data_IF_983262793911
#
_entry.id   IF_983262793911
#
_cell.length_a   1.000
_cell.length_b   1.000
_cell.length_c   1.000
_cell.angle_alpha   90.00
_cell.angle_beta   90.00
_cell.angle_gamma   90.00
#
_symmetry.space_group_name_H-M   'P 1'
#
loop_
_entity.id
_entity.type
_entity.pdbx_description
1 polymer ?
#
# COMPACT_ATOMS: atom_id res chain seq x y z
N UNK A 1 -3.05 44.33 -49.55
CA UNK A 1 -1.86 43.37 -49.64
C UNK A 1 -0.92 43.47 -48.20
N UNK A 2 -0.91 42.15 -47.72
CA UNK A 2 -0.05 41.76 -46.44
C UNK A 2 -0.40 40.42 -46.55
N UNK A 3 0.52 39.43 -46.90
CA UNK A 3 0.83 37.96 -46.24
C UNK A 3 1.59 37.52 -45.76
N UNK A 4 0.73 37.39 -44.30
CA UNK A 4 1.57 36.51 -43.20
C UNK A 4 1.94 35.50 -43.90
N UNK A 5 3.37 34.90 -43.42
CA UNK A 5 3.88 33.82 -43.81
C UNK A 5 3.61 32.81 -42.49
N UNK A 6 3.04 31.56 -42.18
CA UNK A 6 3.26 30.78 -41.54
C UNK A 6 5.06 29.88 -41.64
N UNK A 7 5.52 30.23 -40.35
CA UNK A 7 6.95 29.87 -40.14
C UNK A 7 6.61 28.00 -39.58
N UNK A 8 6.64 27.34 -39.83
CA UNK A 8 6.63 25.85 -39.45
C UNK A 8 7.98 25.32 -39.27
N UNK A 9 8.40 25.17 -37.60
CA UNK A 9 9.51 24.62 -37.11
C UNK A 9 9.42 23.71 -36.27
N UNK A 10 9.43 22.57 -37.23
CA UNK A 10 9.63 21.09 -36.64
C UNK A 10 11.20 20.76 -35.96
N UNK A 11 11.28 21.03 -35.01
CA UNK A 11 12.46 20.87 -34.24
C UNK A 11 12.14 19.53 -34.03
N UNK A 12 13.03 18.73 -34.26
CA UNK A 12 13.35 16.80 -33.59
C UNK A 12 13.73 16.54 -32.67
N UNK A 13 13.64 16.40 -31.55
CA UNK A 13 14.90 16.18 -30.15
C UNK A 13 15.12 14.79 -30.49
N UNK A 14 16.43 15.09 -29.96
CA UNK A 14 17.00 13.92 -30.04
C UNK A 14 17.46 12.59 -29.09
N UNK A 15 17.24 11.63 -28.99
CA UNK A 15 17.21 10.43 -28.39
C UNK A 15 16.88 10.52 -27.00
N UNK A 16 16.19 11.12 -25.92
CA UNK A 16 16.00 10.35 -24.89
C UNK A 16 15.10 9.27 -24.52
N UNK A 17 15.66 8.05 -24.09
CA UNK A 17 15.00 6.84 -23.54
C UNK A 17 13.62 7.76 -22.69
N UNK A 18 12.65 7.28 -23.12
CA UNK A 18 11.75 8.26 -22.52
C UNK A 18 10.96 7.11 -20.95
N UNK A 19 11.75 6.94 -19.70
CA UNK A 19 11.41 6.58 -19.06
C UNK A 19 10.04 6.65 -18.49
N UNK A 20 9.29 5.51 -18.44
CA UNK A 20 7.72 5.76 -18.59
C UNK A 20 7.32 5.04 -17.06
N UNK A 21 6.39 5.28 -16.66
CA UNK A 21 5.49 4.80 -15.60
C UNK A 21 4.54 3.83 -16.28
N UNK A 22 4.91 2.54 -16.09
CA UNK A 22 3.88 1.47 -17.06
C UNK A 22 2.47 0.93 -15.99
N UNK A 23 2.42 1.26 -14.86
CA UNK A 23 1.55 1.41 -14.52
C UNK A 23 0.75 2.06 -14.89
N UNK A 24 0.84 3.25 -14.64
CA UNK A 24 -0.02 4.72 -14.45
C UNK A 24 -0.49 4.74 -16.25
N UNK A 25 -0.16 4.09 -17.30
CA UNK A 25 -0.49 4.22 -18.05
C UNK A 25 -0.86 2.90 -18.87
N UNK A 26 -0.58 1.92 -18.37
CA UNK A 26 -1.96 0.94 -18.60
C UNK A 26 -3.01 1.57 -18.07
N UNK A 27 -3.09 2.02 -16.50
CA UNK A 27 -4.60 2.14 -15.85
C UNK A 27 -5.41 3.50 -16.09
N UNK A 28 -4.31 4.56 -16.96
CA UNK A 28 -4.83 5.60 -18.13
C UNK A 28 -5.42 5.13 -19.28
N UNK A 29 -4.66 4.16 -20.06
CA UNK A 29 -5.79 3.71 -20.87
C UNK A 29 -6.90 2.86 -20.95
N UNK A 30 -7.00 1.97 -19.13
CA UNK A 30 -8.06 1.45 -19.27
C UNK A 30 -9.20 2.17 -19.31
N UNK A 31 -8.94 3.05 -18.38
CA UNK A 31 -10.00 4.35 -17.78
C UNK A 31 -10.67 5.22 -18.72
N UNK A 32 -9.47 5.22 -19.72
CA UNK A 32 -10.02 6.15 -21.41
C UNK A 32 -10.62 4.89 -22.32
N UNK A 33 -10.74 3.85 -22.30
CA UNK A 33 -10.98 3.01 -23.04
C UNK A 33 -12.72 2.53 -22.43
N UNK A 34 -13.36 3.46 -21.42
CA UNK A 34 -14.14 3.18 -21.28
C UNK A 34 -15.04 4.56 -21.19
N UNK A 35 -16.46 4.53 -21.52
CA UNK A 35 -17.12 5.72 -21.94
C UNK A 35 -17.09 6.45 -21.05
N UNK A 36 -17.72 8.01 -20.53
CA UNK A 36 -17.62 8.98 -20.18
C UNK A 36 -18.47 8.64 -18.68
N UNK A 37 -19.67 8.08 -19.31
CA UNK A 37 -21.23 8.00 -18.89
C UNK A 37 -20.71 6.69 -17.63
N UNK A 38 -20.20 5.55 -18.39
CA UNK A 38 -19.62 4.21 -17.33
C UNK A 38 -19.09 4.76 -16.28
N UNK A 39 -17.99 5.30 -16.40
CA UNK A 39 -16.67 5.72 -15.52
C UNK A 39 -17.33 6.79 -14.65
N UNK A 40 -18.24 7.83 -14.71
CA UNK A 40 -18.80 8.78 -13.79
C UNK A 40 -19.72 8.14 -12.85
N UNK A 41 -20.63 7.37 -13.37
CA UNK A 41 -21.62 7.10 -12.72
C UNK A 41 -21.40 5.41 -12.76
N UNK A 42 -20.64 4.53 -12.47
CA UNK A 42 -20.32 3.04 -12.23
C UNK A 42 -21.00 2.34 -11.79
N UNK A 43 -21.20 3.00 -10.21
CA UNK A 43 -22.04 3.00 -9.00
C UNK A 43 -23.33 3.14 -9.02
N UNK A 44 -23.85 4.11 -10.28
CA UNK A 44 -25.38 4.29 -10.10
C UNK A 44 -26.25 3.38 -10.38
N UNK A 45 -26.79 2.84 -10.19
CA UNK A 45 -28.08 2.33 -10.53
C UNK A 45 -28.59 2.67 -11.44
N UNK A 46 -28.87 4.08 -12.01
CA UNK A 46 -29.87 4.80 -12.83
C UNK A 46 -28.75 4.70 -14.54
N UNK A 47 -27.77 4.72 -13.86
CA UNK A 47 -27.24 4.98 -15.56
C UNK A 47 -26.28 3.67 -15.74
N UNK A 48 -25.96 2.60 -15.41
CA UNK A 48 -25.13 1.19 -15.19
C UNK A 48 -25.93 0.45 -14.96
N UNK A 49 -25.78 -0.66 -15.21
CA UNK A 49 -26.52 -2.18 -15.36
C UNK A 49 -25.78 -2.72 -14.25
N UNK A 50 -26.30 -3.62 -13.55
CA UNK A 50 -25.71 -4.42 -12.92
C UNK A 50 -24.30 -5.26 -13.63
N UNK A 51 -24.77 -5.87 -15.00
CA UNK A 51 -24.48 -6.81 -16.05
C UNK A 51 -22.98 -6.06 -16.86
N UNK A 52 -23.52 -4.55 -17.16
CA UNK A 52 -22.03 -3.69 -17.33
C UNK A 52 -20.91 -3.37 -15.99
N UNK A 53 -21.73 -3.53 -15.18
CA UNK A 53 -20.83 -3.55 -13.81
C UNK A 53 -19.40 -4.31 -13.81
N UNK A 54 -20.32 -5.73 -13.95
CA UNK A 54 -19.91 -6.68 -14.01
C UNK A 54 -19.07 -6.90 -14.88
N UNK A 55 -19.26 -6.96 -16.15
CA UNK A 55 -17.92 -6.66 -17.04
C UNK A 55 -16.62 -5.80 -16.95
N UNK A 56 -17.02 -4.58 -16.79
CA UNK A 56 -16.18 -3.40 -16.71
C UNK A 56 -15.38 -3.98 -15.44
N UNK A 57 -16.11 -4.37 -14.30
CA UNK A 57 -15.49 -4.96 -13.40
C UNK A 57 -14.51 -6.23 -13.13
N UNK A 58 -14.63 -6.98 -14.31
CA UNK A 58 -14.13 -8.40 -14.62
C UNK A 58 -13.07 -7.58 -15.30
N UNK A 59 -12.70 -6.91 -16.48
CA UNK A 59 -11.95 -6.70 -17.25
C UNK A 59 -11.22 -5.91 -16.24
N UNK A 60 -11.36 -4.90 -15.46
CA UNK A 60 -10.12 -4.36 -14.54
C UNK A 60 -9.67 -5.09 -13.68
N UNK A 61 -10.29 -6.10 -12.72
CA UNK A 61 -9.73 -6.78 -12.16
C UNK A 61 -7.99 -7.56 -12.60
N UNK A 62 -8.75 -8.55 -13.62
CA UNK A 62 -7.90 -9.17 -14.29
C UNK A 62 -6.36 -8.59 -14.69
N UNK A 63 -6.77 -7.39 -15.15
CA UNK A 63 -5.57 -5.78 -15.71
C UNK A 63 -5.04 -5.95 -14.08
N UNK A 64 -5.81 -5.36 -13.60
CA UNK A 64 -5.18 -4.45 -11.95
C UNK A 64 -4.65 -5.57 -11.62
N UNK A 65 -5.14 -6.97 -11.05
CA UNK A 65 -4.15 -7.85 -10.44
C UNK A 65 -2.39 -8.14 -10.93
N UNK A 66 -2.57 -8.26 -12.56
CA UNK A 66 -1.47 -8.60 -13.10
C UNK A 66 -0.56 -7.23 -12.98
N UNK A 67 -0.88 -6.34 -12.88
CA UNK A 67 -0.57 -4.60 -13.05
C UNK A 67 0.11 -4.60 -11.23
N UNK A 68 -0.88 -5.16 -10.19
CA UNK A 68 -0.20 -5.42 -9.13
C UNK A 68 1.15 -6.11 -8.58
N UNK A 69 0.83 -7.37 -9.12
CA UNK A 69 1.42 -8.40 -9.15
C UNK A 69 3.03 -8.38 -9.77
N UNK A 70 3.03 -7.44 -10.70
CA UNK A 70 4.52 -6.74 -11.19
C UNK A 70 5.14 -5.54 -10.72
N UNK A 71 4.03 -4.00 -10.37
CA UNK A 71 4.34 -2.82 -9.82
C UNK A 71 3.86 -2.64 -8.26
N UNK A 72 3.01 -2.26 -7.82
CA UNK A 72 2.33 -1.90 -6.55
C UNK A 72 0.68 -2.12 -6.61
N UNK A 73 0.43 -2.04 -5.68
CA UNK A 73 -1.05 -1.85 -4.99
C UNK A 73 -1.48 -0.10 -5.43
N UNK A 74 -1.25 0.74 -4.83
CA UNK A 74 -1.35 2.59 -5.31
C UNK A 74 -1.00 2.77 -6.35
N UNK A 75 -1.00 3.36 -7.53
CA UNK A 75 -0.28 3.85 -8.43
C UNK A 75 -0.06 5.78 -8.33
N UNK A 76 1.47 5.17 -8.04
CA UNK A 76 2.51 6.70 -8.19
C UNK A 76 1.82 7.59 -9.46
N UNK A 77 1.70 8.75 -9.23
CA UNK A 77 1.69 9.65 -10.31
C UNK A 77 2.52 11.19 -10.28
N UNK A 78 2.54 12.26 -11.37
CA UNK A 78 3.41 12.97 -11.03
C UNK A 78 2.94 13.73 -10.04
N UNK A 79 2.24 14.45 -9.77
CA UNK A 79 1.53 15.11 -8.45
C UNK A 79 2.27 14.41 -7.41
N UNK A 80 1.83 12.77 -7.35
CA UNK A 80 2.66 12.46 -5.62
C UNK A 80 3.55 12.48 -5.98
N UNK A 81 4.54 12.36 -6.70
CA UNK A 81 5.83 12.53 -6.79
C UNK A 81 6.58 13.60 -6.48
N UNK A 82 6.14 14.98 -6.90
CA UNK A 82 6.50 16.20 -6.43
C UNK A 82 6.12 16.42 -5.00
N UNK A 83 4.78 15.91 -4.21
CA UNK A 83 4.68 16.15 -3.13
C UNK A 83 5.72 15.40 -2.36
N UNK A 84 5.84 13.89 -2.31
CA UNK A 84 6.84 13.15 -1.71
C UNK A 84 8.14 13.88 -1.89
N UNK A 85 8.90 14.61 -3.45
CA UNK A 85 10.52 15.36 -3.18
C UNK A 85 10.57 16.52 -2.49
N UNK A 86 8.99 17.12 -1.54
CA UNK A 86 9.27 17.96 -0.69
C UNK A 86 9.67 18.18 0.18
N UNK A 87 9.05 16.52 0.67
CA UNK A 87 9.37 15.94 2.20
C UNK A 87 10.45 15.13 2.11
N UNK A 88 11.13 15.34 1.07
CA UNK A 88 12.73 14.63 0.75
C UNK A 88 13.63 14.89 2.00
N UNK A 89 14.35 13.83 2.48
CA UNK A 89 14.85 12.73 2.80
C UNK A 89 13.75 12.00 2.96
N UNK A 90 13.72 10.54 2.53
CA UNK A 90 12.44 9.51 2.85
C UNK A 90 13.05 8.17 3.20
N UNK A 91 12.27 7.50 3.65
CA UNK A 91 12.56 6.50 4.47
C UNK A 91 11.19 5.32 3.87
N UNK A 92 11.06 4.04 3.55
CA UNK A 92 10.49 3.26 2.90
C UNK A 92 10.58 1.85 3.55
N UNK A 93 8.98 1.56 4.30
CA UNK A 93 9.00 0.49 5.11
C UNK A 93 8.11 -0.38 4.45
N UNK A 94 8.35 -1.72 4.03
CA UNK A 94 7.23 -2.52 3.30
C UNK A 94 7.39 -2.29 1.62
N UNK A 95 8.33 -2.01 0.86
CA UNK A 95 8.18 -1.49 -0.11
C UNK A 95 7.81 -2.46 -1.46
N UNK A 96 7.94 -3.75 -0.91
CA UNK A 96 7.82 -5.14 -1.40
C UNK A 96 9.04 -5.08 -2.40
N UNK A 97 9.45 -6.61 -2.69
CA UNK A 97 11.10 -6.48 -3.56
C UNK A 97 11.12 -6.05 -4.86
N UNK A 98 10.55 -5.18 -5.40
CA UNK A 98 10.37 -4.35 -6.42
C UNK A 98 10.63 -2.88 -6.31
N UNK A 99 10.55 -2.26 -4.99
CA UNK A 99 10.58 -1.16 -4.88
C UNK A 99 10.15 -0.16 -5.74
N UNK A 100 9.07 -0.43 -6.47
CA UNK A 100 8.13 -0.05 -7.70
C UNK A 100 8.25 1.95 -6.81
N UNK A 101 7.72 1.91 -6.13
CA UNK A 101 7.61 3.23 -5.22
C UNK A 101 8.85 3.86 -5.48
N UNK A 102 9.60 3.55 -4.24
CA UNK A 102 10.90 3.88 -4.11
C UNK A 102 11.63 4.48 -5.65
N UNK A 103 11.32 3.39 -6.67
CA UNK A 103 12.37 3.43 -8.08
C UNK A 103 11.86 4.60 -8.51
N UNK A 104 10.91 5.06 -8.84
CA UNK A 104 10.38 5.75 -9.52
C UNK A 104 10.42 7.02 -8.53
N UNK A 105 10.84 7.27 -7.21
CA UNK A 105 11.07 8.53 -6.74
C UNK A 105 12.99 9.05 -6.69
N UNK A 106 13.32 7.78 -6.76
CA UNK A 106 14.92 7.69 -7.27
C UNK A 106 15.08 8.21 -8.85
N UNK A 107 15.09 7.71 -9.61
CA UNK A 107 14.66 7.44 -10.97
C UNK A 107 14.11 8.87 -11.74
N UNK A 108 12.90 9.08 -11.12
CA UNK A 108 12.02 10.49 -12.13
C UNK A 108 11.60 11.51 -10.66
N UNK A 109 11.66 11.22 -9.68
CA UNK A 109 11.48 12.45 -8.72
C UNK A 109 13.17 13.28 -8.16
N UNK A 110 13.85 12.08 -8.24
CA UNK A 110 15.45 12.67 -8.19
C UNK A 110 15.81 12.38 -6.25
N UNK A 111 14.19 11.77 -5.71
CA UNK A 111 14.37 12.08 -4.29
C UNK A 111 15.37 10.96 -4.11
N UNK A 112 16.21 11.19 -2.63
CA UNK A 112 16.64 10.57 -1.73
C UNK A 112 16.05 9.54 -0.88
N UNK A 113 15.35 8.44 -1.29
CA UNK A 113 15.07 7.34 -0.30
C UNK A 113 15.83 6.24 -0.39
N UNK A 114 15.51 5.83 0.99
CA UNK A 114 16.23 4.66 1.41
C UNK A 114 15.36 3.51 1.58
N UNK A 115 15.39 2.74 0.73
CA UNK A 115 13.40 1.00 1.00
C UNK A 115 13.98 0.18 1.38
N UNK A 116 13.27 -0.48 2.55
CA UNK A 116 13.28 -1.45 3.46
C UNK A 116 12.32 -2.77 3.08
N UNK A 117 12.21 -3.62 2.81
CA UNK A 117 11.62 -4.57 3.00
C UNK A 117 12.15 -6.13 3.51
N UNK A 118 11.19 -6.47 4.24
CA UNK A 118 11.40 -7.74 5.32
C UNK A 118 12.05 -9.12 3.97
N UNK A 119 11.65 -8.66 2.99
CA UNK A 119 10.97 -9.92 2.29
C UNK A 119 11.82 -9.23 0.60
N UNK A 120 12.74 -9.58 0.95
CA UNK A 120 13.60 -8.85 -0.39
C UNK A 120 13.89 -9.97 -1.97
N UNK A 121 14.16 -11.58 -1.19
CA UNK A 121 14.29 -12.11 -2.63
C UNK A 121 12.81 -12.77 -2.84
N UNK A 122 11.64 -12.43 -1.78
CA UNK A 122 10.75 -13.61 -2.17
C UNK A 122 9.20 -12.66 -1.30
N UNK A 123 8.58 -11.93 -2.52
CA UNK A 123 7.40 -11.25 -2.13
C UNK A 123 7.13 -9.88 -2.99
N UNK A 124 5.86 -9.49 -3.54
CA UNK A 124 5.46 -8.10 -4.25
C UNK A 124 6.20 -7.73 -5.56
N UNK A 125 5.31 -7.73 -6.25
CA UNK A 125 5.89 -7.31 -7.50
C UNK A 125 7.14 -7.83 -8.73
N UNK A 126 6.51 -9.04 -8.95
CA UNK A 126 7.68 -9.35 -10.14
C UNK A 126 7.62 -8.55 -10.96
N UNK A 127 8.91 -8.18 -11.15
CA UNK A 127 9.35 -7.51 -12.72
C UNK A 127 10.14 -8.63 -13.34
N UNK A 128 9.44 -9.75 -13.64
CA UNK A 128 10.20 -10.85 -14.56
C UNK A 128 11.79 -10.03 -15.66
N UNK A 129 12.88 -10.38 -15.29
CA UNK A 129 13.56 -9.95 -16.35
C UNK A 129 13.54 -10.04 -18.04
N UNK A 130 12.24 -10.59 -18.19
CA UNK A 130 12.09 -11.17 -19.84
C UNK A 130 11.47 -10.07 -20.57
N UNK A 131 11.75 -9.33 -20.52
CA UNK A 131 11.67 -8.22 -21.79
C UNK A 131 12.85 -7.31 -22.74
N UNK A 132 13.40 -7.50 -21.98
CA UNK A 132 15.00 -6.95 -22.62
C UNK A 132 15.55 -8.18 -23.68
N UNK A 133 14.97 -9.08 -23.87
CA UNK A 133 15.71 -10.25 -24.62
C UNK A 133 15.24 -10.25 -26.19
N UNK A 134 14.12 -9.78 -26.45
CA UNK A 134 13.30 -9.84 -27.81
C UNK A 134 13.83 -8.38 -28.76
N UNK A 135 14.31 -7.68 -28.30
CA UNK A 135 15.24 -6.64 -29.14
C UNK A 135 16.42 -6.67 -29.50
N UNK A 136 17.14 -7.92 -29.18
CA UNK A 136 18.59 -8.60 -29.53
C UNK A 136 18.60 -9.03 -30.54
N UNK A 137 17.52 -10.04 -30.51
CA UNK A 137 17.74 -11.59 -31.71
C UNK A 137 17.77 -10.43 -33.21
N UNK A 138 16.68 -9.20 -33.41
CA UNK A 138 16.68 -8.47 -34.84
C UNK A 138 17.64 -7.68 -35.03
N UNK A 139 18.84 -7.85 -34.28
CA UNK A 139 20.31 -7.09 -34.47
C UNK A 139 21.42 -8.51 -34.91
N UNK A 140 21.39 -9.28 -34.42
CA UNK A 140 22.08 -10.82 -34.66
C UNK A 140 22.51 -11.12 -36.53
N UNK A 141 21.42 -10.44 -37.49
CA UNK A 141 21.22 -11.33 -38.75
C UNK A 141 22.30 -11.22 -39.31
N UNK A 142 22.97 -10.12 -39.07
CA UNK A 142 23.75 -9.11 -39.89
C UNK A 142 24.91 -9.08 -39.81
N UNK A 143 25.95 -9.77 -39.66
CA UNK A 143 27.14 -9.74 -40.29
C UNK A 143 28.33 -10.94 -40.30
N UNK A 144 28.66 -12.01 -41.45
CA UNK A 144 29.28 -12.78 -41.56
C UNK A 144 30.85 -12.38 -42.02
N UNK A 145 32.20 -12.72 -40.85
CA UNK A 145 32.93 -13.32 -41.19
C UNK A 145 33.93 -12.97 -40.11
N UNK A 146 34.81 -14.56 -40.10
CA UNK A 146 36.01 -14.77 -39.79
C UNK A 146 37.18 -14.05 -38.29
N UNK A 147 37.29 -15.62 -37.84
CA UNK A 147 38.64 -15.65 -37.42
C UNK A 147 39.41 -15.64 -36.39
N UNK A 148 39.94 -16.85 -35.74
CA UNK A 148 41.12 -16.52 -34.65
C UNK A 148 41.63 -15.23 -33.97
N UNK A 149 41.95 -15.73 -32.78
CA UNK A 149 43.19 -16.34 -31.81
C UNK A 149 42.40 -16.24 -30.55
N UNK A 150 44.09 -17.08 -29.62
CA UNK A 150 44.09 -17.42 -28.00
C UNK A 150 43.86 -15.93 -27.81
N UNK A 151 43.76 -16.25 -26.36
CA UNK A 151 44.55 -16.32 -25.20
C UNK A 151 44.17 -14.63 -24.39
N UNK A 152 44.87 -14.86 -22.96
CA UNK A 152 45.73 -13.93 -21.68
C UNK A 152 45.03 -12.68 -21.03
N UNK A 153 44.41 -12.94 -20.09
CA UNK A 153 43.84 -12.19 -19.40
C UNK A 153 44.07 -10.70 -18.91
N UNK A 154 43.23 -9.70 -19.01
CA UNK A 154 43.67 -7.97 -18.23
C UNK A 154 42.55 -8.10 -17.48
N UNK A 155 42.64 -8.20 -15.75
CA UNK A 155 42.05 -6.86 -15.07
C UNK A 155 42.21 -5.52 -15.31
N UNK A 156 41.03 -4.93 -15.52
CA UNK A 156 41.01 -3.72 -15.68
C UNK A 156 39.73 -3.05 -14.79
N UNK A 157 41.01 -2.54 -13.77
CA UNK A 157 40.04 -1.54 -12.83
C UNK A 157 39.20 -0.56 -13.97
N UNK A 158 37.76 -0.30 -14.05
CA UNK A 158 36.88 0.40 -14.13
C UNK A 158 36.74 1.16 -13.90
N UNK A 159 37.23 2.36 -12.91
CA UNK A 159 36.32 3.48 -12.15
C UNK A 159 35.78 4.49 -12.79
N UNK A 160 34.69 3.59 -13.10
CA UNK A 160 33.45 4.38 -14.14
C UNK A 160 31.94 4.39 -13.25
N UNK A 161 32.33 5.80 -13.07
CA UNK A 161 30.71 6.32 -12.42
C UNK A 161 29.72 5.74 -12.32
N UNK A 162 29.96 5.42 -10.76
CA UNK A 162 28.76 4.32 -10.36
C UNK A 162 27.61 5.30 -10.19
N UNK A 163 26.85 5.54 -11.37
CA UNK A 163 25.33 5.59 -11.08
C UNK A 163 24.61 4.74 -9.89
N UNK A 164 24.77 5.41 -8.48
CA UNK A 164 24.07 4.41 -7.30
C UNK A 164 22.69 3.58 -7.75
N UNK A 165 22.87 2.19 -8.24
CA UNK A 165 21.54 1.74 -8.76
C UNK A 165 20.92 1.28 -7.24
N UNK A 166 19.96 2.15 -7.54
CA UNK A 166 18.56 1.92 -6.38
C UNK A 166 18.98 0.45 -5.63
N UNK A 167 18.70 0.36 -4.43
CA UNK A 167 18.63 -1.28 -4.51
C UNK A 167 17.29 -0.87 -3.27
N UNK A 168 16.56 -2.36 -2.52
CA UNK A 168 15.88 -2.43 -1.40
C UNK A 168 16.94 -3.42 -0.71
N UNK A 169 16.71 -2.81 0.80
CA UNK A 169 17.54 -3.42 1.79
C UNK A 169 16.44 -4.62 2.71
N UNK A 170 17.03 -5.35 3.16
CA UNK A 170 16.74 -6.18 3.55
C UNK A 170 16.12 -5.43 5.65
N UNK A 171 15.10 -5.75 6.02
CA UNK A 171 14.48 -5.17 7.21
C UNK A 171 13.17 -4.38 7.27
N UNK A 172 12.39 -4.51 8.53
CA UNK A 172 10.89 -4.11 8.78
C UNK A 172 11.41 -2.77 9.49
N UNK A 173 10.07 -2.82 10.23
CA UNK A 173 9.73 -1.00 11.27
C UNK A 173 11.30 -1.21 12.13
N UNK A 174 11.36 -2.16 12.74
CA UNK A 174 12.81 -2.19 13.59
C UNK A 174 14.04 -1.16 13.03
N UNK A 175 14.02 -1.04 11.73
CA UNK A 175 15.46 -0.27 11.23
C UNK A 175 15.18 1.02 11.78
N UNK A 176 13.90 1.75 11.82
CA UNK A 176 13.26 2.53 12.39
C UNK A 176 13.76 3.91 13.33
N UNK A 177 13.92 2.53 14.23
CA UNK A 177 15.27 2.66 15.79
C UNK A 177 16.60 2.64 15.49
N UNK A 178 17.08 2.44 14.38
CA UNK A 178 18.55 2.42 13.95
C UNK A 178 19.27 3.61 14.05
N UNK A 179 20.11 3.90 14.82
CA UNK A 179 20.78 5.24 14.48
C UNK A 179 21.22 6.05 13.50
N UNK A 180 21.38 4.75 11.86
CA UNK A 180 21.19 5.59 10.78
C UNK A 180 20.09 5.85 10.05
N UNK A 181 18.88 5.41 10.59
CA UNK A 181 17.69 6.52 10.39
C UNK A 181 17.02 7.31 11.77
N UNK A 182 17.30 7.16 12.56
CA UNK A 182 16.41 8.06 13.57
C UNK A 182 17.10 9.45 13.96
N UNK A 183 18.54 8.90 13.96
CA UNK A 183 18.89 10.83 13.29
C UNK A 183 18.87 11.36 12.48
N UNK A 184 18.53 10.94 11.00
CA UNK A 184 18.44 11.07 9.46
C UNK A 184 17.92 12.04 9.10
N UNK A 185 16.98 12.76 10.10
CA UNK A 185 15.92 13.94 10.05
C UNK A 185 14.78 13.45 8.54
N UNK A 186 14.44 11.78 8.09
CA UNK A 186 13.68 10.89 7.10
C UNK A 186 12.38 11.02 7.38
N UNK A 187 11.59 11.89 6.56
CA UNK A 187 10.15 11.26 6.06
C UNK A 187 10.08 10.07 5.75
N UNK A 188 8.92 9.48 7.34
CA UNK A 188 8.81 7.85 7.05
C UNK A 188 7.31 8.08 5.84
N UNK A 189 7.77 6.83 4.83
CA UNK A 189 6.76 6.82 3.41
C UNK A 189 6.11 5.08 4.18
N UNK A 190 4.80 5.17 4.21
CA UNK A 190 4.05 3.97 3.97
C UNK A 190 2.92 3.95 2.97
N UNK A 191 3.24 2.82 2.49
CA UNK A 191 2.37 2.56 1.37
C UNK A 191 1.50 1.22 1.49
N UNK A 192 0.33 1.18 1.44
CA UNK A 192 -0.07 0.03 1.68
C UNK A 192 0.04 -0.84 2.89
N UNK A 193 0.38 -0.20 4.09
CA UNK A 193 1.36 -1.07 5.18
C UNK A 193 0.79 -2.27 5.64
N UNK A 194 -0.48 -2.26 5.75
CA UNK A 194 -1.77 -3.53 6.56
C UNK A 194 -2.32 -4.35 4.95
N UNK A 195 -1.78 -4.40 4.41
CA UNK A 195 -3.12 -5.31 3.07
C UNK A 195 -3.14 -6.63 3.24
N UNK A 196 -2.05 -7.61 4.15
CA UNK A 196 -2.09 -8.49 4.24
C UNK A 196 -3.08 -8.77 5.62
N UNK A 197 -3.95 -9.18 5.54
CA UNK A 197 -4.39 -10.42 6.99
C UNK A 197 -3.73 -11.17 7.52
N UNK A 198 -3.21 -10.57 8.73
CA UNK A 198 -2.12 -11.72 9.70
C UNK A 198 -3.05 -13.21 10.12
N UNK A 199 -4.09 -13.41 9.30
CA UNK A 199 -4.75 -15.21 9.37
C UNK A 199 -3.75 -15.74 8.82
N UNK A 200 -2.73 -15.50 7.47
CA UNK A 200 -2.05 -16.13 6.81
C UNK A 200 -0.56 -16.88 7.27
N UNK A 201 -0.33 -16.18 8.49
CA UNK A 201 1.15 -16.47 8.94
C UNK A 201 1.04 -17.54 10.40
N UNK A 202 -0.33 -18.01 10.41
CA UNK A 202 -0.31 -18.74 11.69
C UNK A 202 0.39 -20.32 11.06
N UNK A 203 1.63 -20.64 11.37
CA UNK A 203 2.41 -21.77 10.97
C UNK A 203 1.43 -23.02 11.28
N UNK A 204 1.07 -24.26 10.19
CA UNK A 204 0.01 -25.05 10.78
C UNK A 204 0.67 -25.98 12.03
N UNK A 205 -0.21 -25.95 12.67
CA UNK A 205 -0.20 -26.42 13.84
C UNK A 205 -0.28 -27.72 13.16
N UNK A 206 0.72 -28.79 13.16
CA UNK A 206 0.63 -30.18 13.21
C UNK A 206 -0.53 -31.00 13.83
N UNK A 207 -2.24 -31.36 12.98
CA UNK A 207 -3.33 -32.13 14.06
C UNK A 207 -4.36 -31.61 13.56
N UNK A 208 -4.47 -30.09 12.55
CA UNK A 208 -6.12 -30.40 12.83
C UNK A 208 -6.17 -30.23 11.52
N UNK A 209 -7.19 -30.61 10.67
CA UNK A 209 -7.93 -30.74 9.11
C UNK A 209 -8.91 -29.62 8.67
N UNK A 210 -8.27 -29.44 8.12
CA UNK A 210 -8.97 -27.54 7.17
C UNK A 210 -9.82 -28.55 6.67
N UNK A 211 -11.29 -27.52 7.05
CA UNK A 211 -12.51 -27.94 5.84
C UNK A 211 -11.86 -26.75 4.93
N UNK A 212 -11.21 -26.98 3.72
CA UNK A 212 -11.69 -26.23 2.90
C UNK A 212 -13.07 -25.86 2.76
N UNK A 213 -14.28 -25.30 2.50
CA UNK A 213 -15.07 -24.12 2.32
C UNK A 213 -14.93 -24.17 0.83
N UNK A 214 -15.52 -25.59 0.17
CA UNK A 214 -16.01 -25.54 -1.25
C UNK A 214 -17.31 -25.15 -1.61
N UNK A 215 -17.43 -23.95 -1.74
CA UNK A 215 -18.78 -23.49 -2.58
C UNK A 215 -18.94 -24.68 -3.81
N UNK A 216 -20.19 -24.99 -4.02
CA UNK A 216 -20.21 -25.75 -4.67
C UNK A 216 -22.14 -26.21 -4.88
N UNK A 217 -22.90 -24.96 -5.30
CA UNK A 217 -24.08 -25.19 -5.03
C UNK A 217 -24.67 -25.23 -6.43
N UNK A 218 -24.73 -26.91 -6.90
CA UNK A 218 -25.86 -27.42 -7.45
C UNK A 218 -26.58 -29.04 -7.37
N UNK A 219 -27.29 -28.56 -7.03
CA UNK A 219 -28.82 -29.63 -7.62
C UNK A 219 -28.16 -31.15 -7.94
N UNK A 220 -28.71 -32.48 -7.06
CA UNK A 220 -30.12 -32.92 -7.68
C UNK A 220 -29.75 -34.33 -6.52
N UNK A 221 -30.80 -34.67 -5.95
CA UNK A 221 -32.04 -36.48 -6.10
C UNK A 221 -31.12 -37.08 -5.93
N UNK A 222 -31.64 -38.38 -5.14
CA UNK A 222 -32.14 -39.53 -5.04
C UNK A 222 -31.51 -40.78 -5.28
N UNK A 223 -32.08 -41.51 -3.90
CA UNK A 223 -31.91 -42.90 -3.77
C UNK A 223 -31.11 -43.58 -2.77
N UNK A 224 -31.40 -44.19 -1.66
CA UNK A 224 -31.66 -45.36 -0.96
C UNK A 224 -30.93 -46.22 -0.43
N UNK A 225 -30.69 -46.59 0.65
CA UNK A 225 -31.51 -47.29 1.43
C UNK A 225 -29.37 -48.68 1.75
N UNK A 226 -28.96 -48.95 2.72
CA UNK A 226 -29.22 -49.92 3.36
C UNK A 226 -27.74 -49.99 4.65
N UNK A 227 -28.54 -50.55 5.81
CA UNK A 227 -28.22 -51.56 7.16
C UNK A 227 -26.98 -51.01 7.94
N UNK A 228 -27.19 -51.03 9.24
CA UNK A 228 -27.16 -52.34 10.16
C UNK A 228 -25.30 -52.86 10.00
N UNK A 229 -24.55 -53.13 11.26
CA UNK A 229 -25.00 -53.03 12.64
C UNK A 229 -23.37 -53.10 13.01
N UNK A 230 -22.97 -52.64 14.37
CA UNK A 230 -22.46 -52.89 15.22
C UNK A 230 -22.46 -52.59 17.01
N UNK A 231 -22.58 -52.96 17.91
CA UNK A 231 -22.56 -52.89 18.99
C UNK A 231 -20.72 -52.93 19.74
N UNK A 232 -20.67 -52.06 20.51
CA UNK A 232 -19.57 -52.23 21.03
C UNK A 232 -19.31 -51.57 22.70
N UNK A 233 -19.35 -52.43 23.60
CA UNK A 233 -19.53 -51.57 25.02
C UNK A 233 -18.28 -51.57 25.22
N UNK A 234 -17.97 -50.52 26.12
CA UNK A 234 -16.45 -50.12 27.17
C UNK A 234 -16.37 -48.83 27.71
N UNK A 235 -16.70 -49.49 29.41
CA UNK A 235 -16.67 -49.06 30.87
C UNK A 235 -16.12 -48.03 30.74
N UNK A 236 -15.60 -47.19 31.84
CA UNK A 236 -15.01 -46.60 32.85
C UNK A 236 -13.52 -45.20 32.31
N UNK A 237 -14.14 -43.99 32.36
CA UNK A 237 -13.37 -43.67 33.27
C UNK A 237 -14.28 -41.66 33.04
N UNK A 238 -14.94 -41.85 33.65
CA UNK A 238 -15.32 -40.41 34.44
C UNK A 238 -14.77 -39.09 35.02
N UNK A 239 -13.61 -38.90 33.75
CA UNK A 239 -13.03 -37.51 34.56
C UNK A 239 -14.02 -36.54 34.26
N UNK A 240 -14.32 -35.80 35.15
CA UNK A 240 -15.01 -34.78 35.32
C UNK A 240 -14.59 -33.71 33.98
N UNK A 241 -15.47 -33.62 32.93
CA UNK A 241 -14.95 -32.66 31.49
C UNK A 241 -15.02 -31.17 32.20
N UNK A 242 -15.71 -30.82 33.37
CA UNK A 242 -15.97 -29.41 33.65
C UNK A 242 -14.09 -28.81 34.66
N UNK A 243 -13.57 -29.48 34.90
CA UNK A 243 -12.17 -29.24 35.34
C UNK A 243 -11.38 -29.09 34.10
N UNK A 244 -11.32 -29.70 33.33
CA UNK A 244 -10.76 -29.28 31.59
C UNK A 244 -11.02 -28.07 30.82
N UNK A 245 -12.48 -27.62 30.53
CA UNK A 245 -12.62 -26.22 30.06
C UNK A 245 -12.44 -25.40 30.97
N UNK A 246 -12.39 -25.04 32.46
CA UNK A 246 -11.64 -24.01 33.35
C UNK A 246 -10.41 -24.33 33.01
N UNK A 247 -9.67 -24.56 32.43
CA UNK A 247 -8.05 -24.88 32.69
C UNK A 247 -8.05 -24.18 30.86
N UNK A 248 -8.58 -24.43 29.75
CA UNK A 248 -8.16 -24.21 28.27
C UNK A 248 -9.05 -22.93 28.38
N UNK A 249 -9.77 -22.34 29.25
CA UNK A 249 -10.76 -20.93 29.35
C UNK A 249 -9.82 -20.03 29.55
N UNK A 250 -8.59 -20.36 30.95
CA UNK A 250 -7.71 -19.66 31.62
C UNK A 250 -6.62 -19.48 30.53
N UNK A 251 -6.23 -20.23 29.29
CA UNK A 251 -4.57 -20.51 28.68
C UNK A 251 -5.45 -19.31 27.14
N UNK A 252 -6.65 -19.00 27.43
CA UNK A 252 -6.91 -18.26 26.67
C UNK A 252 -6.52 -16.78 26.92
N UNK A 253 -5.20 -16.89 27.71
CA UNK A 253 -4.75 -15.46 27.99
C UNK A 253 -3.86 -14.87 27.11
N UNK A 254 -4.75 -13.58 26.79
CA UNK A 254 -4.40 -12.38 25.71
C UNK A 254 -3.00 -12.69 24.82
N UNK A 255 -3.11 -13.56 24.23
CA UNK A 255 -1.67 -13.36 23.13
C UNK A 255 -1.94 -11.86 22.46
N UNK A 256 -1.36 -10.80 22.68
CA UNK A 256 -2.05 -9.65 21.85
C UNK A 256 -1.75 -9.87 20.15
N UNK A 257 -2.45 -10.16 19.48
CA UNK A 257 -2.63 -10.19 18.23
C UNK A 257 -1.61 -9.51 17.74
N UNK A 258 -0.79 -9.74 17.14
CA UNK A 258 0.76 -9.31 16.43
C UNK A 258 0.55 -7.82 16.18
N UNK A 259 0.79 -7.13 15.94
CA UNK A 259 0.22 -5.79 15.18
C UNK A 259 0.68 -5.12 14.21
N UNK A 260 -0.05 -4.40 13.37
CA UNK A 260 0.27 -4.35 12.21
C UNK A 260 1.65 -3.61 11.81
N UNK A 261 2.10 -3.90 10.32
CA UNK A 261 3.14 -3.24 9.79
C UNK A 261 3.33 -2.01 10.27
N UNK A 262 2.20 -1.26 10.26
CA UNK A 262 2.02 0.59 9.89
C UNK A 262 1.98 0.41 11.22
N UNK A 263 1.19 -0.11 12.40
CA UNK A 263 1.51 0.29 13.61
C UNK A 263 2.94 0.14 14.31
N UNK A 264 3.38 -1.13 13.70
CA UNK A 264 4.58 -1.45 14.58
C UNK A 264 5.87 0.11 13.74
N UNK A 265 6.01 0.20 12.54
CA UNK A 265 6.57 1.40 11.94
C UNK A 265 6.13 2.79 13.04
N UNK A 266 5.39 3.24 13.49
CA UNK A 266 4.46 4.40 14.50
C UNK A 266 5.09 4.36 15.69
N UNK A 267 5.51 2.84 15.97
CA UNK A 267 6.20 2.57 17.03
C UNK A 267 7.86 3.03 17.35
N UNK A 268 8.04 2.55 16.29
CA UNK A 268 9.85 3.15 16.07
C UNK A 268 10.25 3.72 15.09
N UNK A 269 9.36 4.88 15.07
CA UNK A 269 9.34 5.85 14.46
C UNK A 269 9.70 7.51 15.19
N UNK A 270 10.93 7.97 15.44
CA UNK A 270 10.68 9.01 16.34
C UNK A 270 10.80 10.39 15.48
N UNK A 271 10.68 9.89 14.19
CA UNK A 271 10.79 11.14 13.50
C UNK A 271 9.43 12.45 13.72
N UNK A 272 9.31 13.37 12.98
CA UNK A 272 8.17 14.42 12.17
C UNK A 272 7.37 14.38 11.79
N UNK A 273 7.63 13.54 10.41
CA UNK A 273 6.86 13.59 9.39
C UNK A 273 6.25 12.06 8.52
N UNK A 274 5.08 11.70 8.35
CA UNK A 274 4.70 10.78 8.07
C UNK A 274 3.84 10.90 6.35
N UNK A 275 4.19 10.05 5.56
CA UNK A 275 3.06 10.32 4.08
C UNK A 275 2.54 8.99 4.52
N UNK A 276 1.54 8.67 3.90
CA UNK A 276 1.05 7.57 4.30
C UNK A 276 0.33 7.33 2.33
N UNK A 277 0.03 6.30 2.01
CA UNK A 277 -0.50 5.97 0.57
C UNK A 277 -1.37 4.90 0.96
N UNK A 278 -2.92 5.12 0.42
CA UNK A 278 -3.83 4.05 0.71
C UNK A 278 -5.00 5.14 1.06
N UNK A 279 -6.10 4.29 1.66
CA UNK A 279 -7.22 4.62 2.37
C UNK A 279 -7.09 4.51 3.48
N UNK A 280 -8.07 5.79 3.77
CA UNK A 280 -8.07 5.85 5.72
C UNK A 280 -9.73 6.09 6.09
N UNK A 281 -9.89 6.17 6.98
CA UNK A 281 -11.16 6.22 7.60
C UNK A 281 -11.84 7.77 6.90
N UNK A 282 -13.02 7.49 6.52
CA UNK A 282 -13.54 9.12 5.57
C UNK A 282 -13.16 9.31 4.44
N UNK A 283 -12.32 8.22 3.84
CA UNK A 283 -12.14 8.37 2.37
C UNK A 283 -13.65 7.79 1.31
N UNK A 284 -14.32 7.78 2.20
CA UNK A 284 -16.09 7.52 1.56
C UNK A 284 -15.22 5.92 0.48
N UNK A 285 -14.60 5.07 1.68
CA UNK A 285 -14.56 3.76 1.20
C UNK A 285 -15.61 3.04 0.54
N UNK A 286 -16.07 2.32 -0.18
CA UNK A 286 -16.89 1.42 -0.94
C UNK A 286 -17.37 0.65 -0.18
N UNK A 287 -16.38 0.00 -0.03
CA UNK A 287 -16.62 -1.24 1.37
C UNK A 287 -17.39 -1.51 2.57
N UNK A 288 -18.88 -1.04 2.30
CA UNK A 288 -19.32 -1.00 3.68
C UNK A 288 -19.52 -1.60 4.52
N UNK A 289 -19.39 -3.08 4.29
CA UNK A 289 -19.68 -4.23 5.66
C UNK A 289 -18.43 -4.49 6.11
N UNK A 290 -17.34 -4.85 5.07
CA UNK A 290 -15.94 -5.22 5.17
C UNK A 290 -14.83 -4.61 5.72
N UNK A 291 -15.29 -3.42 5.20
CA UNK A 291 -13.77 -2.47 5.57
C UNK A 291 -13.52 -0.81 5.81
N UNK A 292 -14.78 -0.64 7.21
CA UNK A 292 -15.00 0.62 7.54
C UNK A 292 -13.77 1.80 7.11
N UNK A 293 -12.50 1.30 7.58
CA UNK A 293 -11.58 1.98 7.52
C UNK A 293 -10.47 1.85 6.20
N UNK A 294 -11.17 1.26 5.19
CA UNK A 294 -10.48 1.34 3.96
C UNK A 294 -9.71 -0.61 3.86
N UNK A 295 -9.13 -0.50 3.18
CA UNK A 295 -8.18 -1.84 2.50
C UNK A 295 -6.86 -1.96 3.15
N UNK A 296 -6.17 -0.70 2.92
CA UNK A 296 -4.79 -0.57 3.19
C UNK A 296 -4.15 -0.71 4.28
N UNK A 297 -4.32 -0.02 5.22
CA UNK A 297 -4.04 0.09 6.34
C UNK A 297 -5.21 -0.10 8.00
N UNK A 298 -4.55 -0.80 8.88
CA UNK A 298 -5.61 -1.13 9.40
C UNK A 298 -5.92 -0.15 10.55
N UNK A 299 -7.48 -0.32 11.40
CA UNK A 299 -7.88 0.62 12.82
C UNK A 299 -6.81 1.13 13.18
N UNK A 300 -6.09 0.32 13.98
CA UNK A 300 -5.11 0.73 15.10
C UNK A 300 -3.86 1.43 14.33
N UNK A 301 -3.52 1.18 13.54
CA UNK A 301 -2.30 2.07 13.00
C UNK A 301 -3.37 3.69 12.45
N UNK A 302 -4.31 3.49 12.05
CA UNK A 302 -5.12 4.74 12.06
C UNK A 302 -5.64 5.60 12.91
N UNK A 303 -5.85 5.05 14.09
CA UNK A 303 -5.88 5.42 15.45
C UNK A 303 -5.28 6.37 16.44
N UNK A 304 -4.03 5.77 15.72
CA UNK A 304 -2.29 5.82 16.40
C UNK A 304 -2.12 6.81 15.88
N UNK A 305 -1.93 6.48 14.13
CA UNK A 305 -1.46 8.01 12.81
C UNK A 305 -2.66 9.49 13.49
N UNK A 306 -3.60 9.04 13.82
CA UNK A 306 -4.24 10.08 14.11
C UNK A 306 -4.48 10.75 15.43
N UNK A 307 -4.15 10.02 16.53
CA UNK A 307 -3.44 10.17 17.85
C UNK A 307 -2.28 11.31 18.17
N UNK A 308 -1.43 10.95 17.38
CA UNK A 308 -0.30 11.30 17.72
C UNK A 308 0.40 12.42 16.48
N UNK A 309 -0.31 12.04 15.25
CA UNK A 309 0.34 13.33 14.12
C UNK A 309 -0.95 13.92 13.36
N UNK A 310 -0.79 15.06 13.05
CA UNK A 310 -2.28 15.94 12.38
C UNK A 310 -2.26 16.00 10.60
N UNK A 311 -2.84 16.07 10.02
CA UNK A 311 -2.93 15.67 8.64
C UNK A 311 -2.41 17.09 7.66
N UNK A 312 -1.46 17.15 7.01
CA UNK A 312 -1.35 19.03 6.58
C UNK A 312 -1.35 19.04 5.28
N UNK A 313 -1.98 17.59 4.51
CA UNK A 313 -2.55 17.57 3.11
C UNK A 313 -3.19 16.68 3.03
N UNK A 314 -3.82 16.03 1.87
CA UNK A 314 -4.41 15.27 1.36
C UNK A 314 -4.90 15.56 0.02
N UNK A 315 -4.24 14.34 -0.71
CA UNK A 315 -4.96 14.28 -1.97
C UNK A 315 -5.21 13.23 -3.11
N UNK A 316 -6.37 12.73 -3.64
CA UNK A 316 -6.29 11.98 -4.26
C UNK A 316 -5.60 11.38 -5.31
N UNK A 317 -5.05 10.66 -5.68
CA UNK A 317 -4.27 9.46 -6.31
C UNK A 317 -5.05 9.18 -7.58
N UNK A 318 -4.22 8.80 -8.98
CA UNK A 318 -4.80 7.81 -9.75
C UNK A 318 -5.21 6.69 -9.51
N UNK A 319 -6.72 6.06 -9.50
CA UNK A 319 -7.23 5.15 -9.27
C UNK A 319 -8.18 4.65 -9.80
N UNK A 320 -8.19 3.31 -9.75
CA UNK A 320 -9.18 2.24 -10.28
C UNK A 320 -10.52 2.97 -9.84
N UNK A 321 -11.62 2.27 -10.66
CA UNK A 321 -12.71 3.00 -10.23
C UNK A 321 -13.85 2.49 -8.85
N UNK A 322 -12.85 1.41 -8.13
CA UNK A 322 -13.70 1.37 -6.89
C UNK A 322 -12.63 1.08 -5.65
N UNK A 323 -11.94 1.79 -6.15
CA UNK A 323 -10.33 2.54 -5.45
C UNK A 323 -10.25 3.91 -4.92
N UNK A 324 -10.48 4.03 -3.55
CA UNK A 324 -10.63 5.52 -2.97
C UNK A 324 -8.98 6.34 -2.62
N UNK A 325 -7.74 5.38 -3.06
CA UNK A 325 -6.54 5.51 -2.26
C UNK A 325 -6.36 7.36 -2.56
N UNK A 326 -5.88 7.87 -1.32
CA UNK A 326 -5.30 9.29 -1.06
C UNK A 326 -3.39 8.90 -0.62
N UNK A 327 -2.91 9.89 -1.24
CA UNK A 327 -1.79 10.48 -0.58
C UNK A 327 -1.73 11.34 0.44
N UNK A 328 -1.08 11.11 1.88
CA UNK A 328 -1.31 12.11 3.26
C UNK A 328 -0.44 12.09 3.45
N UNK A 329 -0.11 13.42 4.10
CA UNK A 329 0.88 14.01 4.71
C UNK A 329 0.46 13.96 6.06
N UNK A 330 1.49 13.53 7.05
CA UNK A 330 1.48 13.87 8.45
C UNK A 330 2.55 14.13 9.12
N UNK A 331 1.68 14.95 10.45
CA UNK A 331 2.96 15.92 11.00
C UNK A 331 2.87 15.38 12.39
N UNK A 332 3.89 15.29 13.02
CA UNK A 332 3.72 15.25 14.41
C UNK A 332 3.31 16.14 15.75
N UNK A 333 2.13 15.83 15.96
CA UNK A 333 1.71 17.28 16.93
C UNK A 333 2.66 17.13 18.08
N UNK A 334 2.39 18.70 18.23
CA UNK A 334 3.26 19.25 19.52
C UNK A 334 1.85 19.17 20.64
N UNK A 335 2.33 18.69 21.95
CA UNK A 335 1.34 18.74 23.13
C UNK A 335 1.79 20.46 23.58
N UNK A 336 0.77 20.80 24.27
CA UNK A 336 0.69 21.61 25.19
C UNK A 336 -0.27 21.57 26.52
N UNK A 337 0.60 21.73 28.11
CA UNK A 337 0.07 21.35 29.06
C UNK A 337 -1.01 23.16 29.45
N UNK A 338 -2.32 22.13 30.09
CA UNK A 338 -2.65 23.70 30.64
C UNK A 338 -3.33 22.84 32.28
N UNK A 339 -2.98 24.16 32.55
CA UNK A 339 -2.81 24.13 34.71
C UNK A 339 -3.75 24.41 35.44
N UNK A 340 -4.82 23.70 35.80
CA UNK A 340 -5.51 23.67 36.76
C UNK A 340 -5.01 24.20 37.79
N UNK A 341 -5.39 25.77 38.68
CA UNK A 341 -4.94 25.40 40.03
C UNK A 341 -6.36 25.26 40.56
N UNK A 342 -6.11 24.10 41.92
CA UNK A 342 -7.38 23.88 42.97
C UNK A 342 -8.02 25.03 43.64
N UNK A 343 -8.91 24.99 44.42
CA UNK A 343 -9.33 25.75 45.19
C UNK A 343 -8.46 26.17 46.23
N UNK A 344 -8.19 27.25 47.14
CA UNK A 344 -7.49 27.13 48.20
C UNK A 344 -7.70 26.38 49.35
N UNK A 345 -9.14 26.13 49.52
CA UNK A 345 -10.06 25.20 50.54
C UNK A 345 -9.92 23.63 50.23
N UNK A 346 -9.22 23.21 49.02
CA UNK A 346 -9.40 21.88 48.69
C UNK A 346 -7.97 21.67 48.93
N UNK A 347 -8.05 20.06 49.15
CA UNK A 347 -6.80 19.21 49.39
C UNK A 347 -6.42 18.99 48.15
N UNK A 348 -7.13 19.43 47.24
CA UNK A 348 -7.08 19.30 45.54
C UNK A 348 -5.57 19.50 44.78
N UNK A 349 -5.08 18.50 44.61
CA UNK A 349 -3.62 18.53 43.56
C UNK A 349 -3.59 19.71 42.45
N UNK A 350 -3.05 20.55 41.90
CA UNK A 350 -2.88 20.85 40.46
C UNK A 350 -2.94 20.34 39.84
N UNK A 351 -4.59 19.84 38.50
CA UNK A 351 -4.42 18.94 37.66
C UNK A 351 -3.72 19.53 36.26
N UNK A 352 -3.01 18.89 35.74
CA UNK A 352 -2.55 19.15 34.74
C UNK A 352 -2.77 18.55 33.63
N UNK A 353 -3.47 19.05 32.50
CA UNK A 353 -3.94 18.09 31.15
C UNK A 353 -3.62 18.84 30.12
N UNK A 354 -2.57 17.41 29.05
CA UNK A 354 -1.98 17.67 28.04
C UNK A 354 -2.97 18.00 26.76
N UNK A 355 -2.92 18.70 25.77
CA UNK A 355 -3.56 19.32 24.77
C UNK A 355 -2.47 19.22 23.69
N UNK A 356 -3.59 18.89 22.24
CA UNK A 356 -2.84 18.96 21.02
C UNK A 356 -2.54 20.34 21.12
N UNK A 357 -1.22 20.95 20.36
CA UNK A 357 -0.90 22.00 19.67
C UNK A 357 -1.02 21.99 18.17
N UNK A 358 -1.97 22.52 17.30
CA UNK A 358 -1.51 22.14 15.87
C UNK A 358 -1.47 23.97 15.42
N UNK A 359 -0.25 24.00 14.84
CA UNK A 359 -0.10 25.76 14.27
C UNK A 359 -1.06 26.34 13.60
N UNK A 360 -1.70 27.55 13.43
CA UNK A 360 -2.86 27.81 12.59
C UNK A 360 -2.26 27.34 10.71
N UNK A 361 -1.02 27.67 10.60
CA UNK A 361 -0.65 27.46 9.25
C UNK A 361 -0.55 26.17 9.00
N UNK A 362 -0.99 24.98 9.68
CA UNK A 362 -1.45 23.67 9.03
C UNK A 362 -2.36 22.97 9.39
N UNK A 363 -3.28 23.56 9.76
CA UNK A 363 -4.20 23.60 9.68
C UNK A 363 -5.71 23.13 8.82
N UNK A 364 -6.19 22.19 8.20
CA UNK A 364 -6.24 22.01 6.94
C UNK A 364 -8.23 22.65 7.07
N UNK A 365 -8.65 23.29 5.95
CA UNK A 365 -9.56 23.61 6.02
C UNK A 365 -10.86 22.69 6.49
N UNK A 366 -11.71 22.91 7.83
CA UNK A 366 -12.74 22.13 8.39
C UNK A 366 -14.24 22.38 7.36
N UNK A 367 -14.35 23.73 6.93
CA UNK A 367 -15.63 23.68 6.02
C UNK A 367 -15.53 23.47 4.67
N UNK A 368 -16.07 22.18 4.42
CA UNK A 368 -15.93 21.57 3.22
C UNK A 368 -17.39 20.75 2.78
N UNK A 369 -18.60 21.00 1.99
CA UNK A 369 -19.08 20.69 1.29
C UNK A 369 -19.04 20.18 0.10
N UNK A 370 -19.69 19.11 -0.31
CA UNK A 370 -19.98 18.08 -1.69
C UNK A 370 -20.65 19.68 -2.49
N UNK A 371 -20.72 19.40 -4.11
CA UNK A 371 -20.81 20.41 -4.86
C UNK A 371 -22.64 20.74 -4.53
N UNK A 372 -23.04 19.42 -4.05
CA UNK A 372 -24.68 20.01 -4.08
C UNK A 372 -25.04 20.58 -3.24
N UNK A 373 -24.30 20.70 -1.91
CA UNK A 373 -24.62 20.88 -0.66
C UNK A 373 -23.54 22.50 -0.40
N UNK A 374 -22.83 22.60 -1.55
CA UNK A 374 -21.84 23.94 -0.89
C UNK A 374 -22.65 25.49 -0.91
N UNK A 375 -23.94 25.54 -1.34
CA UNK A 375 -24.74 26.79 -1.18
C UNK A 375 -24.83 27.02 0.60
N UNK A 376 -24.85 25.54 1.51
CA UNK A 376 -24.48 26.17 2.68
C UNK A 376 -23.45 26.01 3.33
N UNK A 377 -22.44 26.46 2.98
CA UNK A 377 -21.48 27.54 3.43
C UNK A 377 -21.48 28.91 3.33
N UNK A 378 -22.38 29.31 2.48
CA UNK A 378 -22.07 31.24 1.64
C UNK A 378 -22.56 32.00 2.81
#
# INVERSE_FOLDING_TARGET
>A
MGKEKKDKTIASTPGTNTQTNPLLLAQEKFLSSLDKNTRQNFFSNKYTTPEERATVWSNQAELGESLVNKYAWATPDTRALNILKHFSPLVEIGCGCNGYWSKLMHEFGGIDVIAYDAFVDEGGGKISKEQDDDEEENIKAGKRKRGNDENVGKESNSMASAKSSFQVLKGGPEVLSSDAISNSDRTLFLCYPDEEDSSSTLLPMEGYPVKASHDDDANNDDDANCKEEDEGENEDEEKNDEDVEEEEENMREIMPMPMSLGYQCLENYTGNTIIHVGELYTDNTLSLEQAPWGRSSSPEFQQRLASEFHCILKAKLTNWLHVKDTISVWKRSERCSIVFQGDDDSREEEEEVEYRHIPVGEILPMDVAAPDFKHLLQ
#
